data_IF_873958584277
#
_entry.id   IF_873958584277
#
_cell.length_a   1.000
_cell.length_b   1.000
_cell.length_c   1.000
_cell.angle_alpha   90.00
_cell.angle_beta   90.00
_cell.angle_gamma   90.00
#
_symmetry.space_group_name_H-M   'P 1'
#
loop_
_entity.id
_entity.type
_entity.pdbx_description
1 polymer ?
#
# COMPACT_ATOMS: atom_id res chain seq x y z
N UNK A 1 10.09 -43.71 -12.81
CA UNK A 1 9.90 -42.49 -12.39
C UNK A 1 8.71 -41.88 -13.18
N UNK A 2 7.53 -41.38 -12.69
CA UNK A 2 6.72 -40.85 -13.42
C UNK A 2 6.88 -38.90 -13.31
N UNK A 3 7.23 -38.44 -14.73
CA UNK A 3 7.14 -37.34 -14.79
C UNK A 3 6.15 -37.06 -13.83
N UNK A 4 5.81 -35.79 -12.94
CA UNK A 4 5.06 -35.02 -12.32
C UNK A 4 5.01 -34.21 -13.34
N UNK A 5 3.93 -33.78 -14.57
CA UNK A 5 3.66 -33.09 -15.40
C UNK A 5 3.29 -31.71 -14.37
N UNK A 6 3.67 -30.65 -14.41
CA UNK A 6 3.70 -29.51 -13.63
C UNK A 6 2.07 -29.14 -13.97
N UNK A 7 1.33 -28.96 -13.57
CA UNK A 7 -0.08 -28.51 -14.18
C UNK A 7 -0.67 -27.14 -14.39
N UNK A 8 0.16 -26.41 -13.87
CA UNK A 8 0.19 -25.11 -13.51
C UNK A 8 1.16 -24.01 -14.28
N UNK A 9 1.75 -24.66 -15.09
CA UNK A 9 2.73 -23.75 -15.80
C UNK A 9 1.80 -22.75 -16.89
N UNK A 10 1.91 -21.77 -16.68
CA UNK A 10 1.60 -20.35 -17.25
C UNK A 10 1.87 -20.47 -18.77
N UNK A 11 1.19 -20.47 -20.02
CA UNK A 11 2.18 -20.76 -21.37
C UNK A 11 2.86 -19.59 -21.65
N UNK A 12 4.11 -20.28 -22.62
CA UNK A 12 4.91 -19.14 -22.60
C UNK A 12 4.85 -17.97 -23.19
N UNK A 13 3.79 -17.51 -23.86
CA UNK A 13 3.35 -16.67 -24.68
C UNK A 13 2.62 -15.38 -23.32
N UNK A 14 1.73 -16.32 -22.85
CA UNK A 14 1.23 -15.44 -21.39
C UNK A 14 2.02 -14.89 -20.68
N UNK A 15 2.99 -15.59 -20.47
CA UNK A 15 4.14 -15.38 -19.21
C UNK A 15 4.91 -14.27 -19.97
N UNK A 16 4.96 -13.91 -20.72
CA UNK A 16 5.66 -13.18 -21.39
C UNK A 16 5.49 -11.58 -21.67
N UNK A 17 4.00 -11.93 -21.59
CA UNK A 17 2.86 -10.42 -21.82
C UNK A 17 2.59 -10.32 -20.36
N UNK A 18 2.05 -11.19 -19.52
CA UNK A 18 1.64 -11.18 -18.12
C UNK A 18 1.97 -11.56 -17.18
N UNK A 19 2.70 -12.58 -17.33
CA UNK A 19 3.80 -13.30 -16.35
C UNK A 19 5.18 -12.60 -15.63
N UNK A 20 5.73 -13.27 -15.50
CA UNK A 20 7.24 -13.14 -14.86
C UNK A 20 8.20 -13.20 -15.98
N UNK A 21 8.22 -12.83 -17.20
CA UNK A 21 8.98 -12.83 -18.49
C UNK A 21 8.85 -11.53 -19.28
N UNK A 22 7.74 -10.92 -18.45
CA UNK A 22 7.65 -9.51 -19.39
C UNK A 22 8.88 -8.48 -19.07
N UNK A 23 9.10 -7.89 -20.77
CA UNK A 23 10.52 -7.47 -20.41
C UNK A 23 10.53 -5.95 -19.56
N UNK A 24 9.74 -5.18 -19.15
CA UNK A 24 9.91 -4.13 -18.13
C UNK A 24 9.77 -5.03 -16.99
N UNK A 25 10.06 -6.18 -16.32
CA UNK A 25 10.08 -6.54 -15.27
C UNK A 25 11.67 -5.77 -14.31
N UNK A 26 11.35 -5.07 -13.28
CA UNK A 26 12.85 -4.15 -12.52
C UNK A 26 13.22 -3.27 -13.79
N UNK A 27 13.07 -3.21 -14.39
CA UNK A 27 12.94 -1.36 -15.75
C UNK A 27 13.04 -0.42 -14.67
N UNK A 28 11.93 -0.63 -13.43
CA UNK A 28 11.63 1.15 -13.02
C UNK A 28 12.07 0.89 -11.24
N UNK A 29 13.14 1.94 -10.80
CA UNK A 29 12.91 1.64 -9.10
C UNK A 29 11.67 1.78 -8.38
N UNK A 30 10.94 1.21 -7.69
CA UNK A 30 9.98 0.93 -6.95
C UNK A 30 9.92 1.54 -5.20
N UNK A 31 10.81 1.69 -4.96
CA UNK A 31 11.43 1.53 -3.56
C UNK A 31 10.23 3.08 -3.26
N UNK A 32 9.59 3.23 -2.02
CA UNK A 32 8.83 4.14 -1.80
C UNK A 32 8.12 4.58 -2.71
N UNK A 33 7.33 3.46 -3.62
CA UNK A 33 6.33 4.25 -4.72
C UNK A 33 4.86 3.80 -3.60
N UNK A 34 4.60 3.70 -2.79
CA UNK A 34 3.40 3.95 -1.79
C UNK A 34 3.31 4.87 -1.47
N UNK A 35 2.01 5.39 -1.58
CA UNK A 35 1.53 6.91 -0.67
C UNK A 35 1.49 5.88 0.92
N UNK A 36 1.78 7.16 2.22
CA UNK A 36 1.84 6.67 3.37
C UNK A 36 0.54 6.73 3.59
N UNK A 37 0.24 6.14 4.84
CA UNK A 37 -1.05 5.96 5.47
C UNK A 37 -0.68 5.09 6.13
N UNK A 38 -1.60 5.32 7.53
CA UNK A 38 -1.82 4.82 9.03
C UNK A 38 -2.89 3.14 9.22
N UNK A 39 -3.60 3.39 8.32
CA UNK A 39 -4.87 2.16 8.53
C UNK A 39 -5.00 1.08 7.45
N UNK A 40 -4.76 -0.10 7.06
CA UNK A 40 -5.55 -0.40 5.89
C UNK A 40 -6.59 -1.09 6.57
N UNK A 41 -7.45 -1.13 6.16
CA UNK A 41 -8.95 -2.20 5.79
C UNK A 41 -9.11 -2.92 4.94
N UNK A 42 -9.25 -3.93 5.09
CA UNK A 42 -9.93 -5.23 4.36
C UNK A 42 -11.40 -5.65 4.63
N UNK A 43 -11.55 -4.97 3.53
CA UNK A 43 -13.12 -6.10 3.56
C UNK A 43 -13.38 -7.45 3.13
N UNK A 44 -13.71 -8.99 3.00
CA UNK A 44 -13.57 -10.10 3.24
C UNK A 44 -14.97 -9.70 2.31
N UNK A 45 -14.99 -10.68 1.06
CA UNK A 45 -16.02 -10.51 0.28
C UNK A 45 -15.91 -11.15 -1.36
N UNK A 46 -16.72 -12.04 -1.08
CA UNK A 46 -16.55 -13.25 -2.40
C UNK A 46 -15.37 -13.88 -2.62
N UNK A 47 -15.36 -14.52 -3.42
CA UNK A 47 -13.98 -15.00 -4.31
C UNK A 47 -13.43 -14.47 -5.56
N UNK A 48 -12.09 -14.45 -5.37
CA UNK A 48 -11.71 -13.60 -6.93
C UNK A 48 -12.11 -13.56 -8.22
N UNK A 49 -12.39 -14.62 -8.35
CA UNK A 49 -13.88 -15.61 -9.74
C UNK A 49 -14.63 -14.77 -9.78
N UNK A 50 -15.34 -14.13 -8.57
CA UNK A 50 -16.32 -12.99 -8.65
C UNK A 50 -16.08 -12.12 -8.52
N UNK A 51 -15.44 -11.74 -8.38
CA UNK A 51 -15.27 -9.94 -8.48
C UNK A 51 -15.01 -9.61 -10.06
N UNK A 52 -15.70 -8.24 -10.16
CA UNK A 52 -15.74 -6.71 -10.80
C UNK A 52 -14.47 -6.12 -10.86
N UNK A 53 -14.01 -5.67 -11.87
CA UNK A 53 -12.96 -5.17 -12.44
C UNK A 53 -12.68 -3.64 -11.39
N UNK A 54 -14.29 -3.34 -11.16
CA UNK A 54 -13.96 -2.39 -9.71
C UNK A 54 -15.26 -2.74 -9.20
N UNK A 55 -14.41 -2.90 -7.93
CA UNK A 55 -15.20 -3.94 -7.08
C UNK A 55 -15.58 -3.05 -5.80
N UNK A 56 -15.43 -2.29 -5.85
CA UNK A 56 -15.68 -1.11 -5.13
C UNK A 56 -17.24 -0.46 -6.03
N UNK A 57 -17.47 -0.88 -6.85
CA UNK A 57 -18.71 -0.38 -7.37
C UNK A 57 -20.25 -1.03 -7.22
N UNK A 58 -19.98 -2.20 -6.32
CA UNK A 58 -21.08 -2.76 -6.02
C UNK A 58 -21.59 -3.27 -4.42
N UNK A 59 -22.09 -3.57 -3.90
CA UNK A 59 -22.50 -4.54 -2.78
C UNK A 59 -21.78 -3.75 -1.32
N UNK A 60 -20.92 -4.97 -0.39
CA UNK A 60 -20.38 -4.57 0.48
C UNK A 60 -19.41 -3.66 0.25
N UNK A 61 -18.00 -3.62 -0.56
CA UNK A 61 -17.11 -2.92 -1.07
C UNK A 61 -17.54 -1.56 -1.05
N UNK A 62 -18.50 -1.74 -1.82
CA UNK A 62 -19.75 -0.26 -2.41
C UNK A 62 -19.43 0.89 -1.11
N UNK A 63 -20.09 0.10 -0.15
CA UNK A 63 -20.44 0.73 0.95
C UNK A 63 -19.15 1.74 1.67
N UNK A 64 -18.80 0.51 1.92
CA UNK A 64 -17.44 1.09 2.51
C UNK A 64 -16.51 1.97 1.82
N UNK A 65 -16.12 1.82 0.57
CA UNK A 65 -15.57 3.18 -0.59
C UNK A 65 -16.15 4.09 -0.50
N UNK A 66 -17.63 4.81 -0.66
CA UNK A 66 -18.39 5.37 -0.01
C UNK A 66 -18.24 6.68 0.94
N UNK A 67 -18.25 5.62 2.08
CA UNK A 67 -18.30 6.16 3.29
C UNK A 67 -16.61 6.88 3.49
N UNK A 68 -15.81 5.70 3.27
CA UNK A 68 -14.54 6.11 2.98
C UNK A 68 -14.56 7.83 2.13
N UNK A 69 -14.95 7.78 1.09
CA UNK A 69 -14.87 8.97 0.41
C UNK A 69 -15.71 10.08 1.26
N UNK A 70 -16.31 10.18 1.49
CA UNK A 70 -17.58 10.75 1.92
C UNK A 70 -16.71 11.17 3.45
N UNK A 71 -15.73 10.91 4.16
CA UNK A 71 -15.93 10.74 5.51
C UNK A 71 -14.33 11.09 5.55
N UNK A 72 -13.85 11.68 4.74
CA UNK A 72 -12.45 11.32 4.69
C UNK A 72 -11.75 12.27 5.54
N UNK A 73 -12.02 13.95 5.58
CA UNK A 73 -11.47 14.39 6.80
C UNK A 73 -12.48 14.09 8.22
N UNK A 74 -13.28 13.12 8.54
CA UNK A 74 -12.90 12.95 10.00
C UNK A 74 -12.76 11.24 10.36
N UNK A 75 -11.79 11.59 9.32
CA UNK A 75 -10.74 9.78 9.84
C UNK A 75 -9.53 10.31 10.39
N UNK A 76 -9.26 9.49 11.52
CA UNK A 76 -8.02 10.05 12.52
C UNK A 76 -7.06 9.41 12.35
N UNK A 77 -6.67 8.81 11.07
CA UNK A 77 -5.85 9.00 10.19
C UNK A 77 -6.33 8.44 8.68
N UNK A 78 -5.19 8.70 7.54
CA UNK A 78 -5.42 8.11 6.04
C UNK A 78 -5.79 7.00 6.18
N UNK A 79 -6.74 6.32 5.60
CA UNK A 79 -6.99 4.67 6.12
C UNK A 79 -7.32 4.24 4.34
N UNK A 80 -6.37 3.17 3.99
CA UNK A 80 -6.53 2.55 2.82
C UNK A 80 -8.14 1.17 2.71
N UNK A 81 -8.30 1.21 1.86
CA UNK A 81 -9.34 0.15 1.75
C UNK A 81 -9.30 -0.99 0.50
N UNK A 82 -8.82 -2.47 0.66
CA UNK A 82 -9.43 -3.23 -0.26
C UNK A 82 -10.27 -4.33 0.10
N UNK A 83 -10.23 -5.84 -0.85
CA UNK A 83 -11.02 -6.15 -0.61
C UNK A 83 -10.38 -7.47 -0.31
N UNK A 84 -10.09 -8.65 0.62
CA UNK A 84 -9.91 -9.61 0.79
C UNK A 84 -10.58 -10.81 0.04
N UNK A 85 -10.14 -12.11 -0.05
CA UNK A 85 -11.34 -13.30 -0.20
C UNK A 85 -11.76 -13.64 1.13
N UNK A 86 -13.39 -13.59 0.72
CA UNK A 86 -14.40 -14.05 1.87
C UNK A 86 -14.32 -15.21 2.30
N UNK A 87 -14.59 -16.11 1.54
CA UNK A 87 -14.44 -18.18 1.81
C UNK A 87 -15.40 -18.45 2.72
N UNK A 88 -16.63 -17.87 3.13
CA UNK A 88 -17.13 -18.20 3.58
C UNK A 88 -17.44 -17.32 5.24
N UNK A 89 -16.53 -16.28 4.82
CA UNK A 89 -16.31 -15.02 6.09
C UNK A 89 -16.78 -14.22 5.33
N UNK A 90 -17.77 -14.36 4.66
CA UNK A 90 -18.06 -12.44 3.85
C UNK A 90 -18.87 -11.64 4.61
N UNK A 91 -18.30 -10.77 4.69
CA UNK A 91 -18.74 -9.36 5.56
C UNK A 91 -17.95 -9.19 6.88
N UNK A 92 -16.69 -10.22 6.97
CA UNK A 92 -15.63 -9.75 8.02
C UNK A 92 -14.71 -8.86 7.21
N UNK A 93 -14.61 -8.02 8.44
CA UNK A 93 -13.83 -6.79 8.39
C UNK A 93 -12.32 -6.98 9.26
N UNK A 94 -11.30 -7.00 8.18
CA UNK A 94 -9.51 -7.02 9.01
C UNK A 94 -8.77 -5.06 9.30
N UNK A 95 -8.56 -4.95 10.22
CA UNK A 95 -7.96 -3.93 10.36
C UNK A 95 -6.41 -4.00 10.63
N UNK A 96 -5.37 -3.50 10.05
CA UNK A 96 -3.78 -3.42 10.20
C UNK A 96 -3.78 -2.11 10.08
N UNK A 97 -2.46 -1.71 11.41
CA UNK A 97 -1.71 -2.10 11.93
C UNK A 97 -2.11 -3.12 13.24
N UNK A 98 -3.99 -2.64 14.02
CA UNK A 98 -4.23 -2.91 15.13
C UNK A 98 -4.50 -4.46 15.65
N UNK A 99 -4.32 -5.74 13.86
CA UNK A 99 -4.16 -6.57 14.09
C UNK A 99 -6.04 -7.10 14.30
N UNK A 100 -7.38 -6.61 14.10
CA UNK A 100 -8.45 -7.05 14.62
C UNK A 100 -9.39 -7.46 13.38
N UNK A 101 -10.20 -8.60 13.23
CA UNK A 101 -11.09 -9.32 12.99
C UNK A 101 -12.47 -8.44 13.77
N UNK A 102 -13.41 -7.82 12.78
CA UNK A 102 -14.89 -7.68 13.06
C UNK A 102 -15.46 -8.86 12.14
N UNK A 103 -16.84 -9.56 12.66
CA UNK A 103 -17.34 -10.65 11.80
C UNK A 103 -18.54 -9.96 11.29
N UNK A 104 -19.42 -10.53 10.35
CA UNK A 104 -20.20 -10.99 9.61
C UNK A 104 -21.36 -9.42 9.81
N UNK A 105 -20.15 -8.09 9.40
CA UNK A 105 -20.84 -6.69 9.12
C UNK A 105 -21.95 -6.93 7.76
N UNK A 106 -22.78 -6.79 7.95
CA UNK A 106 -24.20 -7.00 6.84
C UNK A 106 -24.18 -5.11 6.08
N UNK A 107 -24.84 -4.90 5.10
CA UNK A 107 -25.06 -4.27 4.42
C UNK A 107 -25.57 -3.34 4.96
N UNK A 108 -26.93 -3.53 6.07
CA UNK A 108 -27.09 -2.29 6.88
C UNK A 108 -26.90 -1.62 8.14
N UNK A 109 -25.56 -2.74 8.50
CA UNK A 109 -24.69 -2.21 10.00
C UNK A 109 -23.60 -1.37 9.61
N UNK A 110 -23.07 -1.62 8.17
CA UNK A 110 -22.18 -0.67 7.40
C UNK A 110 -21.45 0.76 8.32
N UNK A 111 -22.92 1.12 8.03
CA UNK A 111 -22.41 3.01 8.68
C UNK A 111 -22.53 3.14 10.23
N UNK A 112 -22.92 2.23 10.81
CA UNK A 112 -22.49 2.06 12.21
C UNK A 112 -21.26 1.75 12.80
N UNK A 113 -20.87 0.46 11.73
CA UNK A 113 -19.44 0.13 12.08
C UNK A 113 -18.37 1.30 11.60
N UNK A 114 -18.56 1.77 10.57
CA UNK A 114 -17.63 2.93 10.05
C UNK A 114 -17.94 3.98 10.94
N UNK A 115 -19.20 4.52 11.31
CA UNK A 115 -19.04 5.10 12.39
C UNK A 115 -17.54 4.91 13.90
N UNK A 116 -18.63 3.75 14.33
CA UNK A 116 -17.75 3.48 15.85
C UNK A 116 -16.27 3.59 15.72
N UNK A 117 -15.85 2.28 14.52
CA UNK A 117 -14.42 2.38 14.27
C UNK A 117 -13.60 2.70 13.76
N UNK A 118 -14.12 3.24 12.50
CA UNK A 118 -13.17 3.96 11.73
C UNK A 118 -13.12 5.59 12.26
N UNK A 119 -14.13 6.24 12.36
CA UNK A 119 -13.77 7.55 12.74
C UNK A 119 -14.17 7.98 14.02
N UNK A 120 -14.66 7.49 15.24
CA UNK A 120 -14.70 7.26 16.85
C UNK A 120 -13.14 6.70 17.33
N UNK A 121 -12.86 5.66 16.88
CA UNK A 121 -11.53 4.42 17.25
C UNK A 121 -12.13 3.78 18.01
N UNK A 122 -13.45 3.46 18.10
CA UNK A 122 -14.23 2.78 19.31
C UNK A 122 -14.16 0.93 18.86
N UNK A 123 -14.58 0.23 19.68
CA UNK A 123 -14.76 -0.88 19.18
C UNK A 123 -16.14 -0.81 18.88
N UNK A 124 -16.63 -1.54 17.82
CA UNK A 124 -17.72 -1.92 17.44
C UNK A 124 -19.04 -2.44 18.33
N UNK A 125 -19.68 -1.44 18.48
CA UNK A 125 -21.01 -2.01 19.81
C UNK A 125 -21.52 -3.35 19.33
N UNK A 126 -22.20 -3.52 18.22
CA UNK A 126 -23.25 -4.61 17.68
C UNK A 126 -22.39 -5.84 17.76
N UNK A 127 -20.89 -6.37 16.87
CA UNK A 127 -20.47 -6.97 16.48
C UNK A 127 -19.42 -7.59 17.61
N UNK A 128 -19.32 -8.89 17.15
CA UNK A 128 -17.94 -9.63 17.24
C UNK A 128 -16.76 -9.08 16.99
N UNK A 129 -15.72 -8.70 18.07
CA UNK A 129 -14.32 -8.54 17.94
C UNK A 129 -13.59 -9.67 18.10
N UNK A 130 -12.39 -9.89 17.53
CA UNK A 130 -11.50 -10.92 17.37
C UNK A 130 -10.12 -10.49 17.17
N UNK A 131 -8.92 -10.79 18.03
CA UNK A 131 -7.82 -10.44 17.85
C UNK A 131 -6.93 -11.57 17.05
N UNK A 132 -6.26 -10.49 15.91
CA UNK A 132 -5.76 -11.41 14.57
C UNK A 132 -3.88 -12.06 15.53
N UNK A 133 -3.64 -12.82 15.23
CA UNK A 133 -2.14 -12.97 15.56
C UNK A 133 -1.46 -13.53 14.28
N UNK A 134 -0.08 -13.66 14.57
CA UNK A 134 1.00 -14.12 13.23
C UNK A 134 1.23 -13.48 12.50
N UNK A 135 1.70 -13.28 10.86
CA UNK A 135 2.17 -12.56 9.74
C UNK A 135 0.97 -12.84 8.35
N UNK A 136 0.36 -11.99 8.05
CA UNK A 136 -0.67 -11.96 6.73
C UNK A 136 0.37 -11.16 5.76
N UNK A 137 -0.01 -12.13 5.10
CA UNK A 137 0.41 -12.10 3.53
C UNK A 137 -0.82 -12.58 2.74
N UNK A 138 -0.85 -10.65 2.15
CA UNK A 138 -2.15 -10.49 0.61
C UNK A 138 -1.59 -10.42 -0.21
N UNK A 139 -1.53 -11.59 -1.22
CA UNK A 139 -1.36 -11.71 -2.31
C UNK A 139 -2.27 -10.89 -3.52
N UNK A 140 -1.74 -10.03 -4.25
CA UNK A 140 -2.99 -9.55 -5.55
C UNK A 140 -3.45 -10.74 -6.35
N UNK A 141 -4.77 -11.06 -6.51
CA UNK A 141 -4.96 -11.90 -7.48
C UNK A 141 -6.27 -11.23 -8.48
N UNK A 142 -6.31 -10.06 -8.53
CA UNK A 142 -7.56 -9.33 -8.82
C UNK A 142 -7.46 -9.83 -10.49
N UNK A 143 -7.86 -10.74 -11.03
CA UNK A 143 -7.65 -10.82 -12.75
C UNK A 143 -8.50 -9.84 -13.46
N UNK A 144 -9.66 -9.64 -13.42
CA UNK A 144 -10.40 -8.39 -14.21
C UNK A 144 -10.65 -7.61 -13.63
N UNK A 145 -9.68 -6.75 -12.66
CA UNK A 145 -9.35 -5.35 -12.85
C UNK A 145 -7.51 -5.36 -13.43
N UNK A 146 -6.64 -6.56 -13.66
CA UNK A 146 -5.44 -6.89 -13.88
C UNK A 146 -5.22 -7.95 -14.22
N UNK A 147 -4.82 -8.21 -15.41
CA UNK A 147 -4.65 -9.64 -15.89
C UNK A 147 -2.88 -10.27 -15.49
N UNK A 148 -2.50 -9.41 -15.26
CA UNK A 148 -1.09 -9.82 -15.03
C UNK A 148 -1.06 -9.82 -13.33
N UNK A 149 -1.82 -9.36 -12.49
CA UNK A 149 -2.15 -10.06 -11.12
C UNK A 149 -2.99 -11.18 -11.04
N UNK A 150 -3.70 -11.45 -12.02
CA UNK A 150 -4.58 -12.35 -12.43
C UNK A 150 -3.80 -13.33 -13.08
N UNK A 151 -2.40 -13.70 -13.78
CA UNK A 151 -1.42 -14.33 -13.76
C UNK A 151 -0.24 -14.86 -12.71
N UNK A 152 0.11 -13.67 -12.06
CA UNK A 152 1.45 -14.07 -11.43
C UNK A 152 0.90 -14.39 -10.07
N UNK A 153 0.09 -13.71 -9.13
CA UNK A 153 -0.76 -13.78 -8.06
C UNK A 153 -1.12 -14.95 -7.56
N UNK A 154 -1.46 -16.49 -8.45
CA UNK A 154 -2.00 -17.29 -8.13
C UNK A 154 -0.83 -18.55 -7.76
N UNK A 155 -0.07 -17.90 -8.55
CA UNK A 155 1.47 -18.66 -9.04
C UNK A 155 2.38 -18.25 -7.31
N UNK A 156 2.67 -17.41 -7.25
CA UNK A 156 3.22 -16.85 -6.18
C UNK A 156 2.25 -17.37 -5.07
N UNK A 157 0.91 -17.33 -5.27
CA UNK A 157 0.12 -18.04 -3.45
C UNK A 157 0.72 -19.61 -3.49
N UNK A 158 0.32 -20.46 -4.46
CA UNK A 158 1.00 -21.64 -4.96
C UNK A 158 2.45 -21.84 -4.14
N UNK A 159 3.16 -20.74 -4.43
CA UNK A 159 5.01 -21.12 -3.99
C UNK A 159 4.88 -20.87 -2.42
N UNK A 160 4.37 -20.03 -2.14
CA UNK A 160 4.27 -19.68 -0.49
C UNK A 160 3.67 -20.87 -0.10
N UNK A 161 1.99 -21.26 -0.62
CA UNK A 161 1.70 -22.45 0.46
C UNK A 161 2.34 -23.46 0.49
N UNK A 162 3.13 -24.00 -0.34
CA UNK A 162 4.43 -24.99 -0.72
C UNK A 162 5.12 -24.86 0.50
N UNK A 163 6.02 -23.44 0.60
CA UNK A 163 7.08 -23.22 1.18
C UNK A 163 6.38 -22.96 3.02
N UNK A 164 5.45 -22.74 2.93
CA UNK A 164 4.26 -22.89 4.83
C UNK A 164 4.53 -24.18 4.88
N UNK A 165 3.73 -25.07 3.95
CA UNK A 165 3.73 -26.38 4.77
C UNK A 165 4.79 -27.06 4.67
N UNK A 166 5.88 -27.12 3.97
CA UNK A 166 6.98 -27.89 4.18
C UNK A 166 7.84 -26.77 5.48
N UNK A 167 7.75 -25.90 5.95
CA UNK A 167 8.42 -25.48 6.84
C UNK A 167 7.73 -25.41 7.79
N UNK A 168 6.32 -26.22 8.15
CA UNK A 168 5.60 -26.13 8.80
C UNK A 168 5.05 -25.19 9.53
N UNK A 169 4.94 -24.20 8.66
CA UNK A 169 4.56 -22.84 9.84
C UNK A 169 3.54 -22.25 9.31
N UNK A 170 2.31 -22.80 9.21
CA UNK A 170 0.66 -23.20 8.08
C UNK A 170 0.15 -22.45 9.56
N UNK A 171 0.32 -22.56 11.31
CA UNK A 171 -0.06 -21.82 11.66
C UNK A 171 0.29 -20.72 12.20
N UNK A 172 1.51 -20.15 11.79
CA UNK A 172 1.87 -18.86 11.90
C UNK A 172 1.57 -17.80 10.58
N UNK A 173 1.56 -18.36 9.43
CA UNK A 173 1.25 -17.28 8.12
C UNK A 173 -0.06 -17.59 7.88
N UNK A 174 -0.73 -16.71 7.71
CA UNK A 174 -2.11 -16.34 6.94
C UNK A 174 -1.96 -15.63 5.63
N UNK A 175 -2.04 -16.57 4.46
CA UNK A 175 -2.12 -15.88 3.43
C UNK A 175 -3.46 -15.48 2.63
N UNK A 176 -4.13 -14.41 1.99
CA UNK A 176 -5.02 -14.13 1.27
C UNK A 176 -4.72 -13.76 -0.01
N UNK A 177 -5.93 -14.15 -0.61
CA UNK A 177 -5.78 -13.30 -1.84
C UNK A 177 -7.20 -12.17 -1.88
N UNK A 178 -6.17 -10.80 -2.39
CA UNK A 178 -6.83 -9.21 -2.47
C UNK A 178 -7.19 -9.04 -3.33
N UNK A 179 -8.02 -8.09 -3.59
CA UNK A 179 -7.99 -6.91 -4.90
C UNK A 179 -7.21 -6.28 -5.01
N UNK A 180 -6.82 -5.59 -6.25
CA UNK A 180 -5.75 -4.78 -7.10
C UNK A 180 -5.43 -3.92 -5.03
N UNK A 181 -3.88 -4.50 -5.37
CA UNK A 181 -2.95 -3.38 -4.17
C UNK A 181 -1.67 -3.42 -5.17
N UNK A 182 -1.85 -1.68 -6.03
CA UNK A 182 -0.61 -1.66 -6.73
C UNK A 182 -0.85 -1.18 -8.43
N UNK A 183 0.32 -0.90 -8.89
CA UNK A 183 -0.02 -0.57 -9.78
C UNK A 183 0.06 -1.82 -10.78
N UNK A 184 -0.02 -2.30 -12.37
CA UNK A 184 -0.21 -2.81 -13.06
C UNK A 184 1.66 -3.36 -13.33
N UNK A 185 2.35 -2.14 -13.61
CA UNK A 185 3.57 -2.35 -13.97
C UNK A 185 4.64 -2.49 -13.05
N UNK A 186 3.81 -3.26 -11.96
CA UNK A 186 4.59 -3.78 -10.69
C UNK A 186 3.57 -5.32 -9.97
N UNK A 187 3.63 -5.92 -10.58
CA UNK A 187 2.58 -6.96 -10.89
C UNK A 187 3.39 -8.00 -10.52
N UNK A 188 2.79 -8.79 -9.50
CA UNK A 188 3.93 -9.65 -8.54
C UNK A 188 3.51 -9.00 -7.11
N UNK A 189 2.07 -8.15 -7.15
CA UNK A 189 2.27 -6.89 -5.68
C UNK A 189 1.90 -8.12 -4.67
N UNK A 190 2.21 -7.79 -3.36
CA UNK A 190 1.90 -8.40 -2.32
C UNK A 190 2.11 -7.60 -1.17
N UNK A 191 1.57 -7.50 0.07
CA UNK A 191 1.65 -6.84 1.33
C UNK A 191 1.82 -7.71 2.60
N UNK A 192 2.66 -7.54 2.99
CA UNK A 192 2.92 -8.18 4.67
C UNK A 192 3.21 -7.59 5.79
N UNK A 193 1.87 -8.14 6.44
CA UNK A 193 1.91 -7.97 7.97
C UNK A 193 2.76 -8.35 8.98
N UNK A 194 3.13 -8.07 9.82
CA UNK A 194 4.27 -9.33 11.07
C UNK A 194 4.21 -8.05 11.75
N UNK A 195 4.78 -8.37 12.97
CA UNK A 195 5.62 -7.67 14.16
C UNK A 195 6.99 -7.70 13.81
N UNK A 196 7.53 -6.63 14.02
CA UNK A 196 8.80 -5.94 13.94
C UNK A 196 9.22 -6.83 15.37
N UNK A 197 10.48 -6.77 15.46
CA UNK A 197 11.38 -7.52 16.95
C UNK A 197 10.74 -6.92 18.05
N UNK A 198 10.19 -5.45 18.35
CA UNK A 198 9.74 -4.63 19.68
C UNK A 198 8.35 -4.83 19.15
N UNK A 199 7.76 -6.15 18.50
CA UNK A 199 6.13 -6.47 18.47
C UNK A 199 5.37 -5.41 17.47
N UNK A 200 5.85 -4.79 17.30
CA UNK A 200 4.83 -3.48 16.65
C UNK A 200 4.68 -4.16 15.30
N UNK A 201 3.31 -4.26 14.61
CA UNK A 201 3.10 -4.63 13.45
C UNK A 201 3.17 -3.30 12.24
N UNK A 202 4.33 -3.69 11.82
CA UNK A 202 4.71 -3.35 10.13
C UNK A 202 3.84 -4.37 8.84
N UNK A 203 3.72 -3.23 7.95
CA UNK A 203 2.58 -3.37 6.76
C UNK A 203 3.74 -2.95 5.42
N UNK A 204 4.28 -4.33 5.12
CA UNK A 204 5.42 -3.90 3.95
C UNK A 204 4.69 -4.40 2.78
N UNK A 205 5.06 -3.48 1.14
CA UNK A 205 4.40 -3.48 0.18
C UNK A 205 5.64 -4.05 -0.67
N UNK A 206 5.42 -5.07 -1.21
CA UNK A 206 6.49 -5.59 -2.51
C UNK A 206 5.60 -5.67 -3.72
N UNK A 207 6.08 -5.70 -4.73
CA UNK A 207 6.08 -5.59 -6.21
C UNK A 207 7.44 -6.03 -7.11
N UNK A 208 6.95 -6.84 -8.32
CA UNK A 208 8.08 -7.34 -9.22
C UNK A 208 8.58 -8.78 -8.41
N UNK A 209 7.16 -9.56 -7.70
CA UNK A 209 7.75 -10.74 -6.87
C UNK A 209 7.63 -11.63 -7.80
N UNK A 210 8.39 -12.33 -7.66
CA UNK A 210 8.17 -13.86 -8.73
C UNK A 210 8.53 -15.08 -6.94
N UNK A 211 8.01 -16.41 -7.81
CA UNK A 211 7.75 -17.52 -7.30
C UNK A 211 9.29 -17.70 -6.58
N UNK A 212 10.20 -16.87 -6.91
CA UNK A 212 12.14 -17.40 -6.53
C UNK A 212 12.16 -16.65 -5.57
N UNK A 213 11.40 -15.16 -5.42
CA UNK A 213 11.44 -14.77 -4.14
C UNK A 213 10.79 -15.31 -3.38
N UNK A 214 9.99 -15.94 -2.73
CA UNK A 214 8.95 -16.48 -1.77
C UNK A 214 10.14 -16.97 -0.91
N UNK A 215 11.14 -17.43 -0.89
CA UNK A 215 11.82 -18.13 -0.15
C UNK A 215 12.37 -17.25 0.89
N UNK A 216 13.27 -16.55 0.09
CA UNK A 216 13.91 -15.31 1.05
C UNK A 216 12.90 -13.93 1.36
N UNK A 217 11.44 -14.35 1.14
CA UNK A 217 10.71 -13.34 1.87
C UNK A 217 9.83 -14.03 3.54
N UNK A 218 10.33 -15.31 3.10
CA UNK A 218 10.04 -16.02 4.40
C UNK A 218 11.02 -16.05 5.11
N UNK A 219 12.20 -16.27 4.55
CA UNK A 219 13.64 -16.75 5.58
C UNK A 219 14.37 -14.80 6.06
N UNK A 220 14.17 -13.81 5.49
CA UNK A 220 15.14 -12.24 5.16
C UNK A 220 13.41 -11.90 6.30
N UNK A 221 12.73 -11.66 5.39
CA UNK A 221 11.31 -10.59 5.71
C UNK A 221 10.51 -11.01 6.62
N UNK A 222 10.08 -12.18 6.68
CA UNK A 222 9.23 -12.55 7.64
C UNK A 222 9.72 -13.01 8.76
N UNK A 223 11.16 -14.17 9.10
CA UNK A 223 11.78 -14.53 10.10
C UNK A 223 12.68 -13.63 11.08
N UNK A 224 13.12 -12.80 9.99
CA UNK A 224 13.88 -11.23 10.78
C UNK A 224 13.62 -10.03 10.64
N UNK A 225 12.75 -9.81 9.63
CA UNK A 225 12.48 -9.15 9.60
C UNK A 225 13.19 -7.77 8.53
N UNK A 226 14.33 -8.58 8.01
CA UNK A 226 15.21 -7.78 6.87
C UNK A 226 14.12 -7.42 5.71
N UNK A 227 14.13 -6.03 5.20
CA UNK A 227 13.83 -5.40 4.07
C UNK A 227 14.41 -5.91 2.93
N UNK A 228 13.72 -6.94 2.04
CA UNK A 228 14.20 -7.17 0.43
C UNK A 228 13.94 -5.51 -0.29
N UNK A 229 15.14 -4.95 -0.21
CA UNK A 229 15.32 -3.82 -0.58
C UNK A 229 14.90 -3.63 -2.28
N UNK A 230 15.33 -4.64 -3.52
CA UNK A 230 15.61 -4.59 -4.92
C UNK A 230 13.42 -5.08 -4.99
N UNK A 231 12.41 -5.48 -4.33
CA UNK A 231 11.32 -5.29 -4.28
C UNK A 231 10.22 -4.97 -3.34
N UNK A 232 10.94 -3.99 -2.81
CA UNK A 232 10.16 -2.90 -1.51
C UNK A 232 10.27 -1.77 -2.38
N UNK A 233 8.70 -1.65 -2.25
CA UNK A 233 7.59 -0.56 -2.36
C UNK A 233 7.72 0.65 -1.38
N UNK A 234 7.68 0.15 -0.39
CA UNK A 234 7.44 1.20 0.58
C UNK A 234 6.43 0.69 2.05
N UNK A 235 6.82 0.95 3.80
CA UNK A 235 6.17 0.46 4.47
C UNK A 235 5.14 1.74 5.06
N UNK A 236 3.84 0.44 5.36
CA UNK A 236 2.98 1.53 6.46
C UNK A 236 3.07 2.25 7.25
N UNK A 237 3.37 3.55 7.70
CA UNK A 237 3.36 4.67 8.18
C UNK A 237 2.11 5.43 8.48
N UNK A 238 2.37 5.98 9.87
CA UNK A 238 1.45 7.35 9.91
C UNK A 238 2.12 8.51 9.43
N UNK A 239 1.56 9.62 8.75
CA UNK A 239 2.29 10.44 7.92
C UNK A 239 2.41 11.50 9.71
N UNK A 240 4.10 11.56 9.53
CA UNK A 240 5.49 11.97 10.36
C UNK A 240 6.07 10.95 11.08
N UNK A 241 5.91 9.78 11.19
CA UNK A 241 7.18 8.91 11.43
C UNK A 241 8.13 8.79 10.62
N UNK A 242 8.92 9.65 11.14
CA UNK A 242 10.57 9.43 10.44
C UNK A 242 11.13 8.77 9.36
N UNK A 243 10.97 8.42 8.13
CA UNK A 243 11.99 7.24 7.37
C UNK A 243 12.96 7.30 7.92
N UNK A 244 13.76 6.15 8.64
CA UNK A 244 14.85 5.77 9.18
C UNK A 244 15.66 5.09 7.74
N UNK A 245 16.26 6.20 7.16
CA UNK A 245 17.44 6.17 6.19
C UNK A 245 18.11 5.03 6.69
N UNK A 246 18.10 3.53 6.32
CA UNK A 246 18.94 2.35 6.26
C UNK A 246 20.32 3.16 5.15
N UNK A 247 20.72 3.24 5.92
CA UNK A 247 22.62 3.64 5.42
C UNK A 247 23.24 1.81 5.51
N UNK A 248 23.63 2.23 3.49
CA UNK A 248 24.23 1.06 3.46
C UNK A 248 25.75 1.04 4.20
N UNK A 249 25.77 -0.03 4.85
CA UNK A 249 27.09 -0.07 5.58
C UNK A 249 27.89 -1.42 4.50
N UNK A 250 28.84 -0.44 3.75
CA UNK A 250 29.69 -2.19 3.28
C UNK A 250 31.19 -2.18 3.92
N UNK A 251 31.24 -3.19 4.12
CA UNK A 251 32.90 -3.43 5.44
C UNK A 251 33.16 -3.89 4.06
N UNK A 252 34.45 -2.65 4.27
CA UNK A 252 35.59 -2.96 4.02
C UNK A 252 36.60 -3.14 5.16
N UNK A 253 37.28 -4.33 5.19
CA UNK A 253 38.62 -4.78 6.40
C UNK A 253 39.16 -3.89 6.66
N UNK A 254 40.08 -4.17 7.72
CA UNK A 254 41.31 -4.66 8.35
C UNK A 254 42.05 -3.03 8.55
N UNK A 255 42.30 -3.04 9.81
CA UNK A 255 44.00 -3.05 11.01
C UNK A 255 43.88 -0.88 11.20
N UNK A 256 44.48 -0.66 12.50
CA UNK A 256 44.55 -1.08 13.17
C UNK A 256 44.51 -0.91 14.90
N UNK A 257 44.32 -1.45 16.19
CA UNK A 257 44.27 -1.26 17.24
C UNK A 257 45.21 -0.15 17.83
N UNK A 258 44.77 1.27 18.45
CA UNK A 258 45.45 1.86 19.47
C UNK A 258 44.70 2.15 20.27
N UNK A 259 44.86 1.58 21.54
CA UNK A 259 43.92 2.43 22.93
C UNK A 259 44.82 3.74 22.93
N UNK A 260 44.32 5.04 23.38
CA UNK A 260 44.75 5.57 24.65
C UNK A 260 43.87 6.55 25.20
N UNK A 261 43.81 6.69 26.43
CA UNK A 261 42.53 7.43 27.27
C UNK A 261 43.21 9.20 27.29
N UNK A 262 42.10 10.26 27.46
CA UNK A 262 42.14 10.52 28.66
C UNK A 262 40.55 11.64 28.27
N UNK A 263 39.67 11.44 29.64
CA UNK A 263 39.04 12.84 29.57
C UNK A 263 39.93 13.98 30.11
N UNK A 264 39.34 15.23 29.56
CA UNK A 264 39.10 16.25 30.43
C UNK A 264 37.90 17.50 29.71
N UNK A 265 37.58 17.92 31.24
CA UNK A 265 36.60 18.76 30.95
C UNK A 265 36.85 20.55 30.80
N UNK A 266 35.90 21.31 30.37
CA UNK A 266 36.20 22.37 30.28
C UNK A 266 36.69 23.80 28.96
N UNK A 267 35.50 24.60 29.05
CA UNK A 267 36.24 26.06 29.01
C UNK A 267 36.73 26.86 27.97
N UNK A 268 36.22 27.66 27.61
CA UNK A 268 36.24 29.12 27.01
C UNK A 268 37.42 29.81 26.82
N UNK A 269 37.70 30.24 25.38
CA UNK A 269 38.18 31.46 24.96
C UNK A 269 39.26 32.40 25.75
N UNK A 270 40.79 31.97 25.00
CA UNK A 270 40.95 33.37 25.16
C UNK A 270 42.25 33.59 24.08
N UNK A 271 41.92 34.39 22.95
CA UNK A 271 42.99 34.47 21.87
C UNK A 271 44.23 35.67 21.62
N UNK A 272 45.05 35.56 20.69
CA UNK A 272 45.87 36.74 20.37
C UNK A 272 46.10 36.73 19.18
N UNK A 273 45.47 38.16 18.11
CA UNK A 273 46.01 38.11 16.63
C UNK A 273 44.80 37.98 15.97
N UNK A 274 44.23 39.23 15.36
CA UNK A 274 43.74 40.93 16.21
C UNK A 274 43.77 41.41 14.49
N UNK A 275 42.54 40.87 13.74
CA UNK A 275 41.70 42.51 13.32
C UNK A 275 40.38 42.77 13.43
N UNK A 276 40.03 43.40 13.96
CA UNK A 276 38.74 44.04 13.70
C UNK A 276 37.86 44.88 12.80
N UNK A 277 37.43 44.29 12.57
CA UNK A 277 35.94 45.28 11.52
C UNK A 277 34.62 44.46 11.89
N UNK A 278 33.76 45.55 12.92
CA UNK A 278 32.54 46.05 12.93
C UNK A 278 32.08 47.00 12.66
N UNK A 279 31.09 47.61 11.95
CA UNK A 279 30.26 48.48 11.99
C UNK A 279 28.86 48.42 11.09
N UNK A 280 27.69 48.76 12.10
CA UNK A 280 26.58 48.41 11.89
C UNK A 280 25.97 50.06 11.12
N UNK A 281 25.13 49.88 10.22
CA UNK A 281 23.99 50.78 10.69
C UNK A 281 22.65 50.14 9.87
N UNK A 282 21.94 50.81 9.98
CA UNK A 282 20.15 50.47 10.21
C UNK A 282 19.12 51.34 9.29
N UNK A 283 18.30 50.99 8.56
CA UNK A 283 17.27 51.49 8.46
C UNK A 283 15.79 50.45 8.01
N UNK A 284 14.66 50.49 8.79
CA UNK A 284 13.68 50.72 8.69
C UNK A 284 12.37 49.96 8.04
N UNK A 285 11.52 49.29 7.37
CA UNK A 285 10.43 48.68 6.75
C UNK A 285 9.55 49.14 6.54
N UNK A 286 9.10 47.69 5.19
CA UNK A 286 7.77 47.96 5.28
C UNK A 286 6.61 46.93 3.32
N UNK A 287 6.09 46.04 3.30
CA UNK A 287 5.13 45.80 4.08
C UNK A 287 4.70 44.31 3.88
N UNK A 288 3.78 43.92 4.91
CA UNK A 288 2.78 42.86 4.44
C UNK A 288 2.03 42.69 3.47
N UNK A 289 2.19 41.83 3.19
CA UNK A 289 0.99 41.42 1.96
C UNK A 289 0.35 39.85 2.55
N UNK A 290 -0.68 39.76 2.74
CA UNK A 290 -1.92 38.49 2.56
C UNK A 290 -1.64 37.96 1.23
N UNK A 291 -1.35 36.99 1.02
CA UNK A 291 -2.14 36.19 -0.03
C UNK A 291 -2.51 34.64 0.50
N UNK A 292 -3.94 34.59 0.19
CA UNK A 292 -4.66 33.51 0.24
C UNK A 292 -3.92 32.59 -1.24
N UNK A 293 -3.77 31.97 -1.21
CA UNK A 293 -3.51 30.35 -1.89
C UNK A 293 -4.38 29.21 -1.83
N UNK A 294 -5.43 28.99 -1.86
CA UNK A 294 -6.27 27.47 -2.27
C UNK A 294 -4.78 26.38 -3.07
N UNK A 295 -4.19 26.10 -2.93
CA UNK A 295 -3.95 24.68 -3.39
C UNK A 295 -4.54 23.80 -3.78
N UNK A 296 -4.97 23.99 -4.87
CA UNK A 296 -5.56 23.13 -5.48
C UNK A 296 -5.00 21.94 -6.21
N UNK A 297 -4.78 20.88 -5.17
CA UNK A 297 -3.87 19.58 -6.02
C UNK A 297 -4.79 19.13 -6.59
N UNK A 298 -4.34 19.11 -7.80
CA UNK A 298 -4.56 18.32 -9.11
C UNK A 298 -3.45 17.17 -8.90
N UNK A 299 -4.32 16.01 -8.78
CA UNK A 299 -3.44 14.67 -9.06
C UNK A 299 -3.25 14.63 -10.59
N UNK A 300 -2.61 13.92 -11.42
CA UNK A 300 -2.43 13.57 -12.55
C UNK A 300 -3.15 12.47 -12.91
N UNK A 301 -4.47 12.65 -13.33
CA UNK A 301 -5.20 12.29 -14.30
C UNK A 301 -4.62 10.78 -15.31
N UNK A 302 -5.51 9.80 -15.15
CA UNK A 302 -4.98 9.05 -16.86
C UNK A 302 -5.12 9.20 -17.92
N UNK A 303 -4.16 9.40 -18.67
CA UNK A 303 -4.77 9.71 -20.29
C UNK A 303 -5.92 9.43 -20.95
N UNK A 304 -6.67 7.87 -20.20
CA UNK A 304 -7.70 7.29 -20.96
C UNK A 304 -9.14 8.28 -20.44
N UNK A 305 -8.89 8.69 -19.38
CA UNK A 305 -10.22 9.43 -18.73
C UNK A 305 -10.56 10.99 -19.20
N UNK A 306 -9.40 11.29 -20.26
CA UNK A 306 -9.41 12.99 -20.62
C UNK A 306 -10.26 12.56 -22.12
N UNK A 307 -10.07 11.16 -22.84
CA UNK A 307 -10.91 10.61 -23.79
C UNK A 307 -12.60 10.57 -23.78
N UNK A 308 -12.99 9.73 -22.88
CA UNK A 308 -14.08 9.43 -22.13
C UNK A 308 -14.85 10.93 -22.21
N UNK A 309 -13.88 11.82 -21.22
CA UNK A 309 -14.70 12.80 -20.69
C UNK A 309 -15.23 14.18 -21.81
N UNK A 310 -14.16 13.81 -23.00
CA UNK A 310 -14.64 14.44 -23.93
C UNK A 310 -15.34 14.49 -24.81
N UNK A 311 -15.48 12.98 -25.56
CA UNK A 311 -16.24 12.71 -26.07
C UNK A 311 -17.86 12.48 -24.97
N UNK A 312 -17.92 12.12 -23.81
CA UNK A 312 -19.60 12.51 -23.09
C UNK A 312 -19.96 14.22 -23.17
N UNK A 313 -19.12 15.38 -23.21
CA UNK A 313 -19.27 16.49 -23.82
C UNK A 313 -19.54 16.99 -25.01
N UNK A 314 -18.80 16.26 -26.07
CA UNK A 314 -19.05 16.85 -27.46
C UNK A 314 -20.75 15.53 -27.92
N UNK A 315 -21.24 14.63 -27.12
CA UNK A 315 -22.18 14.40 -27.34
C UNK A 315 -23.76 15.20 -26.24
N UNK A 316 -23.16 15.73 -25.40
CA UNK A 316 -23.81 16.38 -24.60
C UNK A 316 -24.60 17.40 -25.48
N UNK A 317 -23.41 18.30 -26.16
CA UNK A 317 -23.92 19.35 -27.01
C UNK A 317 -24.51 19.70 -28.00
N UNK A 318 -24.03 18.66 -28.68
CA UNK A 318 -24.60 17.84 -30.04
C UNK A 318 -26.63 17.82 -29.65
N UNK A 319 -27.05 16.55 -29.13
CA UNK A 319 -28.08 16.51 -28.41
C UNK A 319 -28.93 17.75 -27.87
N UNK A 320 -27.89 18.37 -26.99
CA UNK A 320 -28.80 20.29 -26.61
C UNK A 320 -28.46 21.09 -28.12
N UNK A 321 -28.07 20.84 -29.03
CA UNK A 321 -28.29 22.13 -30.36
C UNK A 321 -28.78 21.00 -30.77
N UNK A 322 -29.56 20.04 -31.19
CA UNK A 322 -30.90 19.37 -31.80
C UNK A 322 -31.95 19.50 -31.38
N UNK A 323 -31.73 19.58 -30.04
CA UNK A 323 -32.98 19.90 -29.52
C UNK A 323 -33.60 21.21 -29.38
N UNK A 324 -32.32 22.24 -29.57
CA UNK A 324 -33.04 23.82 -29.44
C UNK A 324 -33.33 24.05 -30.81
N UNK A 325 -32.87 23.48 -31.88
CA UNK A 325 -33.03 23.97 -33.30
C UNK A 325 -34.64 23.18 -34.04
N UNK A 326 -35.00 21.78 -32.94
CA UNK A 326 -36.40 21.02 -33.42
C UNK A 326 -37.32 21.82 -32.76
N UNK A 327 -37.39 22.70 -31.36
CA UNK A 327 -38.23 23.25 -30.47
C UNK A 327 -38.29 24.58 -31.12
N UNK A 328 -37.62 25.32 -31.64
CA UNK A 328 -37.77 26.77 -33.28
C UNK A 328 -38.51 26.97 -33.78
N UNK A 329 -38.95 25.37 -34.78
CA UNK A 329 -39.50 25.21 -35.91
C UNK A 329 -40.67 24.56 -35.53
N UNK A 330 -41.55 24.28 -34.67
CA UNK A 330 -43.14 24.02 -34.31
C UNK A 330 -44.07 24.88 -34.08
#
# INVERSE_FOLDING_TARGET
MAEVENVNSVPASEDTEYGFKRPEMYSTNIANSITSYGRHVFVLYKTPEAWLSHIEEEGLPQRFATLLKDSKSDLLVQTKLNVCEGGGSDGDVLIFPDMIRYKGIKDTEVEGFFEDVLVNGKPWRSGRQEELSGTFVFVCTHASRDKRCGVCGPVILERFKKEIGSRGLTNQITLKRCSHVGQHKYAGNLIIYSPDSAGKITGNWYGYVTPDDVPELLDQQIAKGEIIQRIWRGQMSLPGGEAEKVHEVIPNGNRVVEEESKAFTGGCCQGSNGVSCCQEENSKPKPIKKEEKCTKWFQPLDKEEYYIGAAAVGAVATIAMAYTFFKRSG
#
